data_IF_720654999426
#
_entry.id   IF_720654999426
#
_cell.length_a   1.000
_cell.length_b   1.000
_cell.length_c   1.000
_cell.angle_alpha   90.00
_cell.angle_beta   90.00
_cell.angle_gamma   90.00
#
_symmetry.space_group_name_H-M   'P 1'
#
loop_
_entity.id
_entity.type
_entity.pdbx_description
1 polymer ?
#
# COMPACT_ATOMS: atom_id res chain seq x y z
N UNK A 1 -1.80 -19.97 6.33
CA UNK A 1 -0.97 -19.29 7.13
C UNK A 1 -0.85 -18.86 8.29
N UNK A 2 0.66 -18.71 8.29
CA UNK A 2 0.95 -18.21 10.32
C UNK A 2 1.06 -17.22 10.32
N UNK A 3 1.00 -17.09 11.80
CA UNK A 3 0.79 -15.30 12.13
C UNK A 3 2.15 -15.67 13.69
N UNK A 4 2.92 -15.24 13.15
CA UNK A 4 3.87 -14.91 14.26
C UNK A 4 3.82 -13.69 15.00
N UNK A 5 3.10 -13.71 16.62
CA UNK A 5 3.29 -12.63 17.37
C UNK A 5 4.42 -12.12 18.29
N UNK A 6 4.91 -11.12 18.27
CA UNK A 6 5.75 -10.87 19.36
C UNK A 6 5.99 -9.65 19.95
N UNK A 7 6.34 -9.16 20.85
CA UNK A 7 6.20 -7.85 21.80
C UNK A 7 7.10 -6.65 21.24
N UNK A 8 7.95 -7.32 19.83
CA UNK A 8 9.22 -6.47 19.65
C UNK A 8 8.89 -6.88 18.00
N UNK A 9 8.89 -5.75 16.84
CA UNK A 9 9.40 -5.89 15.53
C UNK A 9 10.82 -7.22 15.71
N UNK A 10 11.57 -7.22 16.37
CA UNK A 10 12.72 -7.69 15.92
C UNK A 10 12.41 -9.18 16.64
N UNK A 11 11.90 -9.65 17.38
CA UNK A 11 11.07 -11.33 17.47
C UNK A 11 10.07 -11.58 16.96
N UNK A 12 9.45 -10.97 16.09
CA UNK A 12 8.74 -10.92 14.99
C UNK A 12 9.14 -11.55 13.82
N UNK A 13 10.59 -10.82 13.26
CA UNK A 13 11.21 -11.04 12.42
C UNK A 13 11.91 -12.55 12.61
N UNK A 14 12.51 -12.42 13.72
CA UNK A 14 13.37 -14.21 14.17
C UNK A 14 12.15 -15.28 14.09
N UNK A 15 10.93 -14.70 14.44
CA UNK A 15 10.52 -16.08 14.42
C UNK A 15 9.50 -16.71 12.58
N UNK A 16 9.86 -15.20 12.15
CA UNK A 16 9.64 -15.82 10.35
C UNK A 16 10.80 -16.50 9.94
N UNK A 17 11.85 -15.60 10.28
CA UNK A 17 13.00 -16.49 9.47
C UNK A 17 12.69 -18.20 9.98
N UNK A 18 12.74 -17.87 11.68
CA UNK A 18 12.92 -19.63 11.76
C UNK A 18 11.68 -20.76 10.92
N UNK A 19 10.52 -19.83 11.18
CA UNK A 19 9.39 -20.34 9.77
C UNK A 19 9.99 -20.72 8.27
N UNK A 20 11.07 -19.75 8.04
CA UNK A 20 11.39 -19.73 6.64
C UNK A 20 12.69 -21.13 6.63
N UNK A 21 13.25 -21.24 7.50
CA UNK A 21 14.13 -22.56 7.66
C UNK A 21 14.01 -23.36 7.91
N UNK A 22 12.64 -23.67 8.66
CA UNK A 22 12.12 -25.27 8.43
C UNK A 22 11.61 -25.93 7.11
N UNK A 23 11.39 -24.25 6.04
CA UNK A 23 10.54 -24.59 4.52
C UNK A 23 11.44 -24.55 3.67
N UNK A 24 12.73 -24.69 3.62
CA UNK A 24 14.22 -23.78 2.78
C UNK A 24 14.60 -24.05 1.80
N UNK A 25 13.96 -25.54 1.79
CA UNK A 25 14.12 -26.56 0.97
C UNK A 25 12.97 -27.00 -0.26
N UNK A 26 11.43 -25.98 0.15
CA UNK A 26 10.30 -26.18 -0.72
C UNK A 26 10.02 -25.51 -1.32
N UNK A 27 10.87 -24.85 -2.48
CA UNK A 27 11.05 -23.77 -3.86
C UNK A 27 11.28 -22.96 -3.35
N UNK A 28 10.39 -21.66 -4.29
CA UNK A 28 11.22 -20.30 -3.92
C UNK A 28 10.33 -19.42 -2.40
N UNK A 29 11.55 -18.54 -1.85
CA UNK A 29 10.71 -18.01 -0.96
C UNK A 29 10.65 -16.53 -1.38
N UNK A 30 9.61 -15.59 -1.28
CA UNK A 30 9.57 -14.22 -1.15
C UNK A 30 9.45 -13.64 0.13
N UNK A 31 10.30 -12.58 0.32
CA UNK A 31 10.16 -11.78 1.85
C UNK A 31 9.84 -10.42 0.98
N UNK A 32 8.45 -9.90 1.78
CA UNK A 32 7.94 -8.82 1.70
C UNK A 32 8.24 -7.94 2.69
N UNK A 33 9.31 -6.97 2.37
CA UNK A 33 9.54 -5.80 3.84
C UNK A 33 9.38 -4.15 3.38
N UNK A 34 9.06 -3.84 4.44
CA UNK A 34 9.43 -2.21 4.26
C UNK A 34 11.09 -1.56 3.24
N UNK A 35 10.83 -0.58 2.52
CA UNK A 35 11.74 -0.45 2.23
C UNK A 35 13.36 -0.07 2.52
N UNK A 36 13.02 0.39 3.62
CA UNK A 36 14.32 0.43 4.95
C UNK A 36 15.44 -0.88 5.16
N UNK A 37 14.03 -1.47 5.40
CA UNK A 37 14.38 -3.13 5.84
C UNK A 37 15.33 -4.00 4.91
N UNK A 38 14.61 -4.20 3.06
CA UNK A 38 15.46 -4.65 1.87
C UNK A 38 16.45 -5.08 2.48
N UNK A 39 17.66 -4.46 2.52
CA UNK A 39 19.13 -4.82 2.56
C UNK A 39 19.10 -5.31 3.44
N UNK A 40 19.25 -4.58 4.83
CA UNK A 40 19.62 -5.83 5.90
C UNK A 40 18.78 -7.00 6.23
N UNK A 41 17.62 -7.10 5.57
CA UNK A 41 16.98 -8.76 5.52
C UNK A 41 17.69 -9.61 4.67
N UNK A 42 17.86 -9.29 3.39
CA UNK A 42 18.89 -9.97 2.67
C UNK A 42 20.30 -10.44 3.53
N UNK A 43 20.66 -9.77 3.92
CA UNK A 43 21.93 -10.46 4.71
C UNK A 43 21.33 -11.23 5.63
N UNK A 44 20.65 -10.67 6.90
CA UNK A 44 20.42 -11.55 7.40
C UNK A 44 19.65 -12.94 7.45
N UNK A 45 19.00 -13.12 6.05
CA UNK A 45 18.52 -14.52 5.50
C UNK A 45 20.01 -15.27 5.19
N UNK A 46 20.71 -14.37 4.44
CA UNK A 46 22.13 -15.45 4.28
C UNK A 46 22.73 -15.81 5.43
N UNK A 47 22.82 -15.02 6.42
CA UNK A 47 23.52 -15.46 7.85
C UNK A 47 22.89 -16.53 8.47
N UNK A 48 21.58 -16.31 8.10
CA UNK A 48 20.81 -17.28 8.97
C UNK A 48 21.01 -18.75 8.53
N UNK A 49 21.21 -18.79 7.55
CA UNK A 49 21.15 -20.41 6.67
C UNK A 49 23.06 -20.37 6.28
N UNK A 50 23.99 -19.54 6.97
CA UNK A 50 25.44 -19.64 6.51
C UNK A 50 25.77 -20.19 4.96
N UNK A 51 25.08 -19.09 4.07
CA UNK A 51 25.67 -19.35 2.55
C UNK A 51 25.46 -17.61 2.80
N UNK A 52 26.66 -17.67 1.27
CA UNK A 52 27.01 -16.38 0.83
C UNK A 52 25.92 -16.12 -0.40
N UNK A 53 25.08 -16.40 -0.98
CA UNK A 53 24.28 -16.39 -1.94
C UNK A 53 23.12 -17.18 -1.82
N UNK A 54 21.93 -16.88 -2.48
CA UNK A 54 20.82 -17.68 -2.74
C UNK A 54 19.79 -17.76 -3.82
N UNK A 55 19.49 -18.51 -4.64
CA UNK A 55 19.04 -18.50 -5.91
C UNK A 55 17.29 -18.69 -5.48
N UNK A 56 17.02 -18.94 -4.06
CA UNK A 56 15.24 -19.21 -4.51
C UNK A 56 14.99 -18.62 -3.01
N UNK A 57 15.47 -17.70 -2.47
CA UNK A 57 15.19 -16.37 -1.74
C UNK A 57 15.27 -15.07 -2.20
N UNK A 58 14.18 -13.99 -2.09
CA UNK A 58 13.60 -13.34 -2.72
C UNK A 58 13.86 -12.22 -2.00
N UNK A 59 14.00 -10.82 -1.63
CA UNK A 59 13.08 -9.77 -0.66
C UNK A 59 13.18 -8.70 -1.56
N UNK A 60 11.50 -8.25 -0.96
CA UNK A 60 10.88 -7.35 -1.90
C UNK A 60 10.50 -6.32 -1.25
N UNK A 61 10.03 -5.11 -1.60
CA UNK A 61 8.85 -4.65 -0.90
C UNK A 61 7.33 -4.62 -1.99
N UNK A 62 6.38 -4.19 -1.14
CA UNK A 62 4.97 -4.00 -2.17
C UNK A 62 5.41 -3.62 -3.44
N UNK A 63 6.16 -2.48 -3.10
CA UNK A 63 6.38 -1.65 -5.14
C UNK A 63 6.92 -2.56 -5.83
N UNK A 64 8.63 -3.00 -5.29
CA UNK A 64 8.67 -4.23 -6.12
C UNK A 64 7.92 -5.68 -6.46
N UNK A 65 7.55 -6.09 -5.38
CA UNK A 65 6.14 -6.99 -5.79
C UNK A 65 5.40 -6.84 -7.11
N UNK A 66 5.00 -5.34 -7.13
CA UNK A 66 4.35 -4.79 -7.67
C UNK A 66 5.01 -4.92 -9.30
N UNK A 67 5.97 -4.72 -9.39
CA UNK A 67 6.96 -4.91 -10.75
C UNK A 67 6.80 -6.73 -11.10
N UNK A 68 7.05 -7.18 -10.27
CA UNK A 68 7.59 -8.06 -10.36
C UNK A 68 5.95 -9.14 -11.20
N UNK A 69 4.91 -8.28 -10.61
CA UNK A 69 3.92 -9.22 -11.08
C UNK A 69 3.18 -8.48 -12.39
N UNK A 70 2.83 -7.66 -12.55
CA UNK A 70 2.29 -6.62 -13.41
C UNK A 70 3.42 -6.36 -14.22
N UNK A 71 4.53 -6.30 -14.47
CA UNK A 71 5.50 -5.88 -15.28
C UNK A 71 5.64 -4.18 -15.74
N UNK A 72 5.72 -4.48 -16.82
CA UNK A 72 5.62 -3.00 -17.32
C UNK A 72 4.33 -1.85 -16.71
N UNK A 73 3.17 -2.57 -16.76
CA UNK A 73 1.92 -2.15 -16.15
C UNK A 73 2.51 -1.17 -14.82
N UNK A 74 3.48 -2.09 -13.83
CA UNK A 74 3.33 -1.36 -12.71
C UNK A 74 4.57 0.10 -13.07
N UNK A 75 5.42 0.22 -13.77
CA UNK A 75 6.01 1.38 -14.36
C UNK A 75 5.10 2.73 -14.80
N UNK A 76 3.75 2.62 -14.90
CA UNK A 76 3.07 3.47 -15.10
C UNK A 76 2.84 4.38 -14.05
N UNK A 77 3.08 4.38 -12.97
CA UNK A 77 2.86 5.32 -11.30
C UNK A 77 3.41 6.72 -11.58
N UNK A 78 2.37 7.26 -11.16
CA UNK A 78 2.79 8.99 -11.29
C UNK A 78 3.83 9.14 -9.42
N UNK A 79 4.74 9.97 -10.32
CA UNK A 79 5.66 10.26 -8.87
C UNK A 79 4.66 11.24 -8.17
N UNK A 80 5.15 11.25 -7.11
CA UNK A 80 4.39 11.98 -5.70
C UNK A 80 4.05 13.51 -6.32
N UNK A 81 5.30 14.01 -7.16
CA UNK A 81 4.39 14.99 -7.45
C UNK A 81 3.64 15.37 -8.74
N UNK A 82 3.86 13.85 -9.69
CA UNK A 82 2.94 13.82 -10.46
C UNK A 82 1.54 14.06 -10.40
N UNK A 83 1.29 13.39 -8.87
CA UNK A 83 0.30 13.12 -8.66
C UNK A 83 -0.39 14.33 -7.41
N UNK A 84 0.08 15.26 -7.72
CA UNK A 84 -0.21 16.40 -7.09
C UNK A 84 -0.70 17.71 -8.22
N UNK A 85 0.07 17.28 -9.08
CA UNK A 85 -0.17 18.22 -10.55
C UNK A 85 -1.47 17.43 -11.09
N UNK A 86 -1.47 15.96 -10.63
CA UNK A 86 -3.19 15.61 -11.29
C UNK A 86 -3.91 16.33 -10.20
N UNK A 87 -3.97 16.41 -9.46
CA UNK A 87 -4.92 16.94 -7.94
C UNK A 87 -5.07 18.30 -8.53
N UNK A 88 -4.27 18.96 -8.56
CA UNK A 88 -4.44 20.77 -8.50
C UNK A 88 -4.98 20.63 -9.66
N UNK A 89 -5.03 20.13 -10.96
CA UNK A 89 -5.93 20.10 -12.42
C UNK A 89 -7.54 19.76 -11.69
N UNK A 90 -7.81 18.92 -11.17
CA UNK A 90 -8.88 18.50 -10.74
C UNK A 90 -9.69 19.30 -9.79
N UNK A 91 -8.89 20.25 -8.68
CA UNK A 91 -9.08 21.29 -7.82
C UNK A 91 -9.52 22.38 -8.96
N UNK A 92 -8.44 23.08 -9.76
CA UNK A 92 -8.91 23.98 -10.80
C UNK A 92 -10.38 23.95 -11.69
N UNK A 93 -10.62 22.70 -11.85
CA UNK A 93 -11.52 22.25 -12.87
C UNK A 93 -13.14 21.87 -11.74
N UNK A 94 -13.18 21.87 -10.72
CA UNK A 94 -13.65 22.23 -9.96
C UNK A 94 -14.26 23.23 -8.52
N UNK A 95 -13.79 24.13 -9.28
CA UNK A 95 -13.67 25.53 -8.43
C UNK A 95 -14.66 26.44 -7.61
N UNK A 96 -15.98 26.02 -9.19
CA UNK A 96 -17.18 26.28 -8.99
C UNK A 96 -18.52 25.56 -8.48
N UNK A 97 -17.77 24.10 -7.79
CA UNK A 97 -18.30 23.53 -6.99
C UNK A 97 -18.07 23.96 -5.59
N UNK A 98 -16.92 23.72 -5.00
CA UNK A 98 -16.22 24.11 -3.88
C UNK A 98 -17.25 24.74 -3.12
N UNK A 99 -17.57 24.58 -2.08
CA UNK A 99 -18.02 25.38 -0.89
C UNK A 99 -16.96 26.56 -0.13
N UNK A 100 -16.32 25.22 0.99
CA UNK A 100 -15.50 25.68 2.29
C UNK A 100 -13.88 25.79 1.46
N UNK A 101 -13.20 24.73 0.29
CA UNK A 101 -12.45 25.14 -0.12
C UNK A 101 -12.13 26.22 -1.56
N UNK A 102 -13.60 26.83 -2.02
CA UNK A 102 -13.02 27.36 -2.85
C UNK A 102 -11.94 28.88 -3.15
N UNK A 103 -11.95 29.51 -1.92
CA UNK A 103 -11.08 30.48 -1.61
C UNK A 103 -9.34 30.12 -1.16
N UNK A 104 -9.70 28.66 -1.11
CA UNK A 104 -7.90 28.18 -1.12
C UNK A 104 -7.28 27.23 -2.58
N UNK A 105 -9.15 27.14 -3.57
CA UNK A 105 -8.51 26.38 -4.99
C UNK A 105 -6.91 27.26 -5.63
N UNK A 106 -6.83 27.83 -5.14
CA UNK A 106 -5.71 28.71 -6.49
C UNK A 106 -4.69 29.28 -5.41
N UNK A 107 -4.41 28.41 -4.50
CA UNK A 107 -3.33 28.78 -3.70
C UNK A 107 -2.16 27.24 -4.05
N UNK A 108 -0.64 27.66 -4.16
CA UNK A 108 0.00 26.75 -4.56
C UNK A 108 0.35 25.93 -3.67
N UNK A 109 0.03 25.88 -2.35
CA UNK A 109 0.43 25.14 -1.38
C UNK A 109 -1.05 23.88 -1.33
N UNK A 110 -2.39 24.64 -1.97
CA UNK A 110 -3.44 23.84 -1.32
C UNK A 110 -3.78 22.22 -1.79
N UNK A 111 -3.07 22.26 -3.56
CA UNK A 111 -3.00 20.54 -3.79
C UNK A 111 -2.09 19.80 -3.37
N UNK A 112 -0.74 20.03 -3.09
CA UNK A 112 -0.11 19.33 -2.01
C UNK A 112 -0.48 19.07 -0.60
N UNK A 113 -1.07 19.83 0.24
CA UNK A 113 -1.44 19.68 1.54
C UNK A 113 -2.98 18.12 1.36
N UNK A 114 -3.88 18.77 0.62
CA UNK A 114 -5.01 18.24 -0.05
C UNK A 114 -4.33 16.61 0.03
N UNK A 115 -3.68 16.45 -0.95
CA UNK A 115 -2.76 15.26 -1.84
C UNK A 115 -2.54 14.40 -0.27
N UNK A 116 -1.92 15.20 0.67
CA UNK A 116 -1.28 14.52 1.92
C UNK A 116 -2.57 13.89 2.64
N UNK A 117 -3.45 14.65 2.95
CA UNK A 117 -4.80 13.82 3.44
C UNK A 117 -5.56 13.16 3.01
N UNK A 118 -5.63 13.31 1.02
CA UNK A 118 -6.43 12.39 0.50
C UNK A 118 -5.86 10.62 0.38
N UNK A 119 -4.34 10.80 0.56
CA UNK A 119 -3.47 9.66 0.56
C UNK A 119 -3.81 9.08 1.78
N UNK A 120 -3.52 9.60 3.11
CA UNK A 120 -3.86 9.39 4.43
C UNK A 120 -5.45 8.58 4.38
N UNK A 121 -6.58 9.15 3.70
CA UNK A 121 -8.15 8.42 4.14
C UNK A 121 -8.09 7.61 3.03
N UNK A 122 -7.54 7.43 1.94
CA UNK A 122 -7.14 6.12 1.04
C UNK A 122 -6.44 4.79 1.46
N UNK A 123 -5.43 5.50 2.47
CA UNK A 123 -4.43 4.40 2.92
C UNK A 123 -5.57 3.59 4.09
N UNK A 124 -6.20 4.10 4.59
CA UNK A 124 -7.30 4.05 5.35
C UNK A 124 -8.90 3.07 4.90
N UNK A 125 -8.73 2.59 4.07
CA UNK A 125 -9.74 2.42 2.98
C UNK A 125 -11.25 3.58 3.15
N UNK A 126 -10.93 4.43 3.33
CA UNK A 126 -12.19 5.66 4.08
C UNK A 126 -12.29 6.19 2.31
N UNK A 127 -13.12 6.20 1.88
CA UNK A 127 -14.26 6.00 0.91
C UNK A 127 -14.59 7.55 0.49
N UNK A 128 -14.90 8.36 -0.40
CA UNK A 128 -15.60 9.48 -0.76
C UNK A 128 -17.13 9.75 -0.21
N UNK A 129 -17.61 7.93 -0.31
CA UNK A 129 -19.16 7.59 -0.02
C UNK A 129 -19.46 7.88 1.40
N UNK A 130 -18.37 7.14 2.48
CA UNK A 130 -18.07 7.20 4.06
C UNK A 130 -17.67 8.71 4.45
N UNK A 131 -17.08 9.28 3.76
CA UNK A 131 -16.77 10.56 3.75
C UNK A 131 -18.38 12.04 4.10
N UNK A 132 -19.20 11.39 2.75
CA UNK A 132 -20.89 11.95 2.92
C UNK A 132 -21.89 11.63 3.51
N UNK A 133 -21.47 10.22 4.49
CA UNK A 133 -22.52 9.73 5.25
C UNK A 133 -21.91 10.28 6.44
N UNK A 134 -20.79 10.43 6.77
CA UNK A 134 -20.28 11.25 7.88
C UNK A 134 -20.83 12.71 8.28
N UNK A 135 -20.50 13.25 7.08
CA UNK A 135 -21.17 14.49 6.98
C UNK A 135 -22.69 15.23 7.44
N UNK A 136 -23.39 14.09 7.05
CA UNK A 136 -24.64 14.35 7.64
C UNK A 136 -25.13 14.97 8.66
N UNK A 137 -24.55 14.06 9.77
CA UNK A 137 -24.84 14.93 11.00
C UNK A 137 -24.12 16.63 11.42
N UNK A 138 -23.00 16.90 10.98
CA UNK A 138 -22.20 17.94 11.12
C UNK A 138 -22.80 18.94 10.88
N UNK A 139 -22.24 20.20 12.15
CA UNK A 139 -22.39 21.58 11.53
C UNK A 139 -22.12 21.74 10.41
N UNK A 140 -22.27 23.20 9.50
CA UNK A 140 -22.47 23.66 8.23
C UNK A 140 -20.70 24.13 7.98
N UNK A 141 -19.90 24.13 8.35
CA UNK A 141 -18.72 24.80 8.65
C UNK A 141 -17.86 23.32 8.20
N UNK A 142 -18.12 22.28 8.98
CA UNK A 142 -17.17 20.99 8.83
C UNK A 142 -17.95 20.28 7.87
N UNK A 143 -19.33 20.08 7.68
CA UNK A 143 -19.86 19.45 6.86
C UNK A 143 -19.54 19.95 5.08
N UNK A 144 -19.47 21.26 4.84
CA UNK A 144 -18.88 21.69 4.11
C UNK A 144 -17.38 21.29 3.27
N UNK A 145 -17.07 21.76 4.46
CA UNK A 145 -14.96 20.97 4.59
C UNK A 145 -15.08 19.27 3.97
N UNK A 146 -15.81 18.83 4.80
CA UNK A 146 -15.85 17.17 4.60
C UNK A 146 -16.81 16.53 3.10
N UNK A 147 -17.53 17.30 2.61
CA UNK A 147 -17.91 17.43 1.20
C UNK A 147 -17.00 17.65 0.47
N UNK A 148 -16.16 19.05 0.14
CA UNK A 148 -15.51 19.32 -0.85
C UNK A 148 -14.69 18.48 -0.35
N UNK A 149 -13.65 17.66 0.71
CA UNK A 149 -13.04 16.77 0.56
C UNK A 149 -13.14 15.60 0.19
N UNK A 150 -14.36 14.58 0.21
CA UNK A 150 -15.34 13.72 -0.41
C UNK A 150 -15.18 14.09 -2.30
N UNK A 151 -15.83 15.57 -2.18
CA UNK A 151 -15.65 15.70 -3.72
C UNK A 151 -14.27 15.24 -4.73
N UNK A 152 -13.33 16.53 -3.89
CA UNK A 152 -12.50 15.94 -4.60
C UNK A 152 -11.47 14.33 -4.02
N UNK A 153 -12.10 13.75 -3.65
CA UNK A 153 -11.43 12.61 -3.97
C UNK A 153 -12.07 11.66 -4.56
N UNK A 154 -13.17 11.57 -5.04
CA UNK A 154 -13.73 11.20 -6.13
C UNK A 154 -13.45 11.99 -7.23
N UNK A 155 -13.60 12.89 -7.53
CA UNK A 155 -12.90 13.84 -8.77
C UNK A 155 -11.37 13.10 -9.03
N UNK A 156 -10.64 13.19 -7.97
CA UNK A 156 -8.76 12.69 -8.06
C UNK A 156 -8.67 10.90 -8.62
N UNK A 157 -9.89 10.04 -7.88
CA UNK A 157 -10.34 8.82 -8.31
C UNK A 157 -10.27 8.33 -9.51
N UNK A 158 -11.10 9.72 -9.83
CA UNK A 158 -11.77 8.75 -11.59
C UNK A 158 -10.89 10.09 -12.30
N UNK A 159 -10.07 10.72 -11.77
CA UNK A 159 -8.75 10.75 -12.75
C UNK A 159 -7.31 10.34 -13.18
N UNK A 160 -7.65 9.36 -12.11
CA UNK A 160 -6.96 8.62 -12.18
C UNK A 160 -7.37 7.03 -13.16
N UNK A 161 -6.74 6.55 -14.13
CA UNK A 161 -7.28 5.67 -15.10
C UNK A 161 -6.34 4.02 -14.91
N UNK A 162 -6.88 3.30 -15.66
CA UNK A 162 -6.61 1.93 -15.73
C UNK A 162 -5.04 1.76 -16.24
N UNK A 163 -4.31 2.74 -17.17
CA UNK A 163 -3.47 3.05 -17.70
C UNK A 163 -2.64 3.83 -16.86
N UNK A 164 -2.84 4.69 -15.42
CA UNK A 164 -2.42 5.77 -15.45
C UNK A 164 -2.51 4.84 -13.49
N UNK A 165 -1.33 4.75 -12.74
CA UNK A 165 -1.46 4.55 -11.28
C UNK A 165 -0.87 5.52 -10.50
N UNK A 166 -1.53 5.80 -8.94
CA UNK A 166 -0.59 6.15 -8.21
C UNK A 166 0.20 4.95 -6.77
N UNK A 167 0.74 5.80 -5.74
CA UNK A 167 0.92 4.77 -5.26
C UNK A 167 -0.20 3.53 -4.44
N UNK A 168 -1.11 4.33 -4.48
CA UNK A 168 -2.40 3.36 -3.80
C UNK A 168 -3.12 2.61 -4.77
N UNK A 169 -3.25 3.49 -5.77
CA UNK A 169 -3.93 2.74 -6.65
C UNK A 169 -3.22 0.96 -7.06
N UNK A 170 -1.58 1.45 -7.77
CA UNK A 170 -0.95 0.21 -8.01
C UNK A 170 -1.27 -0.92 -6.97
N UNK A 171 -1.37 -0.81 -5.56
CA UNK A 171 -1.36 -1.79 -4.93
C UNK A 171 -2.90 -2.23 -5.06
N UNK A 172 -4.11 -1.34 -5.33
CA UNK A 172 -5.09 -2.10 -5.54
C UNK A 172 -5.45 -2.78 -6.77
N UNK A 173 -4.40 -2.52 -7.92
CA UNK A 173 -3.84 -3.66 -9.06
C UNK A 173 -3.58 -4.58 -9.07
N UNK A 174 -2.44 -4.50 -8.07
CA UNK A 174 -1.76 -6.04 -7.72
C UNK A 174 -2.29 -6.52 -7.05
N UNK A 175 -3.50 -6.22 -5.94
CA UNK A 175 -3.92 -6.87 -5.35
C UNK A 175 -5.07 -7.48 -6.49
N UNK A 176 -5.48 -7.11 -7.29
CA UNK A 176 -6.53 -7.27 -8.71
C UNK A 176 -5.75 -8.33 -9.24
N UNK A 177 -4.57 -8.04 -9.27
CA UNK A 177 -3.87 -9.31 -10.54
C UNK A 177 -3.20 -10.18 -9.41
N UNK A 178 -3.01 -10.40 -8.56
CA UNK A 178 -2.55 -11.70 -7.86
C UNK A 178 -4.08 -12.52 -7.17
N UNK A 179 -5.01 -11.62 -6.97
CA UNK A 179 -6.28 -12.52 -7.02
C UNK A 179 -6.65 -13.47 -7.92
N UNK A 180 -6.19 -13.02 -9.97
CA UNK A 180 -6.46 -14.04 -10.77
C UNK A 180 -5.52 -15.66 -10.99
N UNK A 181 -4.10 -15.48 -10.15
CA UNK A 181 -3.25 -16.28 -10.01
C UNK A 181 -3.69 -17.56 -9.05
N UNK A 182 -2.29 -18.57 -9.04
CA UNK A 182 -2.45 -18.98 -8.09
C UNK A 182 -0.60 -19.37 -8.07
N UNK A 183 -0.34 -18.92 -7.22
CA UNK A 183 1.26 -18.75 -6.47
C UNK A 183 2.11 -19.50 -6.16
N UNK A 184 3.05 -20.11 -6.99
CA UNK A 184 3.54 -21.44 -6.67
C UNK A 184 4.72 -21.06 -5.38
N UNK A 185 4.72 -20.14 -5.20
CA UNK A 185 6.33 -19.24 -4.12
C UNK A 185 5.34 -19.56 -2.91
N UNK A 186 6.11 -18.83 -1.89
CA UNK A 186 5.87 -19.20 -0.37
C UNK A 186 6.24 -17.52 0.19
N UNK A 187 5.36 -17.07 0.75
CA UNK A 187 5.60 -15.59 0.97
C UNK A 187 6.06 -15.19 2.21
N UNK A 188 6.60 -14.52 2.99
CA UNK A 188 6.73 -14.22 4.25
C UNK A 188 7.08 -12.56 4.45
N UNK A 189 6.08 -11.80 4.77
CA UNK A 189 5.47 -10.49 5.55
C UNK A 189 6.07 -10.13 6.83
N UNK A 190 6.70 -8.95 6.83
CA UNK A 190 7.83 -8.88 8.33
C UNK A 190 7.92 -7.28 8.58
N UNK A 191 8.26 -7.23 9.30
CA UNK A 191 9.29 -5.66 9.47
C UNK A 191 8.38 -4.20 9.72
N UNK A 192 6.83 -4.88 9.39
CA UNK A 192 5.81 -3.88 9.23
C UNK A 192 5.57 -3.31 10.82
N UNK A 193 5.45 -1.81 10.97
CA UNK A 193 5.28 -0.96 12.51
C UNK A 193 3.56 -1.71 12.32
N UNK A 194 2.88 -1.25 11.04
CA UNK A 194 1.86 -0.90 10.96
C UNK A 194 1.34 -1.18 9.23
N UNK A 195 0.15 -1.55 9.15
CA UNK A 195 0.30 -2.10 7.71
C UNK A 195 -1.26 -1.31 6.98
N UNK A 196 -0.80 -0.04 5.58
CA UNK A 196 -1.54 0.58 4.66
C UNK A 196 -3.00 -0.50 4.42
N UNK A 197 -4.33 -0.23 4.21
CA UNK A 197 -5.26 -1.18 3.99
C UNK A 197 -5.01 -2.07 2.60
N UNK A 198 -4.55 -1.08 1.36
CA UNK A 198 -3.98 -1.86 0.36
C UNK A 198 -2.74 -2.77 0.96
N UNK A 199 -2.00 -2.93 1.55
CA UNK A 199 -1.35 -3.73 1.77
C UNK A 199 -1.83 -4.42 2.59
N UNK A 200 -2.49 -4.43 3.31
CA UNK A 200 -3.48 -6.03 4.23
C UNK A 200 -4.39 -6.52 3.15
N UNK A 201 -5.07 -5.88 2.04
CA UNK A 201 -5.75 -6.04 1.03
C UNK A 201 -5.05 -7.54 0.45
N UNK A 202 -3.85 -7.34 0.14
CA UNK A 202 -2.42 -8.22 -0.54
C UNK A 202 -2.32 -9.53 -0.04
N UNK A 203 -1.59 -9.03 1.21
CA UNK A 203 -1.85 -9.59 2.78
C UNK A 203 -2.74 -11.00 2.17
N UNK A 204 -4.35 -10.52 2.62
CA UNK A 204 -5.16 -11.11 2.55
C UNK A 204 -5.28 -12.42 1.47
N UNK A 205 -4.85 -11.63 0.19
CA UNK A 205 -5.43 -12.25 -1.08
C UNK A 205 -3.87 -13.51 -0.94
N UNK A 206 -2.47 -12.91 -1.10
CA UNK A 206 -1.77 -13.90 -0.71
C UNK A 206 -1.81 -15.14 0.40
N UNK A 207 -2.67 -15.23 1.29
CA UNK A 207 -2.75 -16.48 2.36
C UNK A 207 -4.19 -17.19 1.27
N UNK A 208 -5.13 -16.50 -0.14
CA UNK A 208 -5.66 -17.49 -1.00
C UNK A 208 -5.25 -18.42 -2.04
N UNK A 209 -3.89 -17.93 -2.08
CA UNK A 209 -3.43 -17.59 -3.72
C UNK A 209 -1.35 -18.38 -3.68
N UNK A 210 -1.21 -17.87 -2.41
CA UNK A 210 -0.01 -18.35 -2.56
C UNK A 210 0.36 -19.69 -1.79
N UNK A 211 1.18 -20.84 -1.94
CA UNK A 211 1.51 -21.84 -1.66
C UNK A 211 1.59 -21.83 -0.16
N UNK A 212 2.36 -20.96 0.24
CA UNK A 212 2.43 -20.59 1.67
C UNK A 212 2.43 -19.19 2.34
N UNK A 213 2.10 -18.74 3.38
CA UNK A 213 2.15 -17.23 3.93
C UNK A 213 2.60 -17.49 5.24
N UNK A 214 3.53 -16.68 5.87
CA UNK A 214 3.91 -16.47 6.87
C UNK A 214 4.01 -14.91 7.31
N UNK A 215 2.95 -14.28 8.19
CA UNK A 215 2.93 -13.01 8.44
C UNK A 215 3.53 -12.77 9.85
N UNK A 216 4.92 -11.92 10.02
CA UNK A 216 5.32 -12.10 11.50
C UNK A 216 4.73 -9.96 11.91
N UNK A 217 3.61 -10.13 12.74
CA UNK A 217 3.74 -8.87 13.58
C UNK A 217 3.42 -8.31 14.98
N UNK A 218 3.72 -7.31 15.14
CA UNK A 218 3.62 -7.04 17.03
C UNK A 218 2.17 -6.76 17.40
N UNK A 219 2.25 -7.71 18.54
CA UNK A 219 1.53 -7.58 19.68
C UNK A 219 1.25 -6.12 20.54
N UNK A 220 0.43 -5.38 19.93
CA UNK A 220 0.37 -4.05 21.08
C UNK A 220 0.18 -4.52 22.41
#
# INVERSE_FOLDING_TARGET
MDLILSNTNYGAIEGVIERFKARFDEGEHIFIVPDRFSMSMEKRLLESLNLTSSFNVEVVTFNRLAKKIMGNAADRCLTPEGSVLLLEKVVMESEGNLKYFKSFANRVSFARDLYATLTELRNSAVSANDLYKSAENMPKGIKDKIYDTAYLLEGYENALSEKVFDSTTRLKALADEISKQTLSQSFYVCGFSSYKAPELKIVEILNKTATYLCVGAVSG
#
